data_IF_777779543391
#
_entry.id   IF_777779543391
#
_cell.length_a   1.000
_cell.length_b   1.000
_cell.length_c   1.000
_cell.angle_alpha   90.00
_cell.angle_beta   90.00
_cell.angle_gamma   90.00
#
_symmetry.space_group_name_H-M   'P 1'
#
loop_
_entity.id
_entity.type
_entity.pdbx_description
1 polymer ?
#
# COMPACT_ATOMS: atom_id res chain seq x y z
N UNK A 1 -32.74 -36.36 -22.83
CA UNK A 1 -31.60 -37.00 -22.25
C UNK A 1 -30.27 -36.20 -22.68
N UNK A 2 -29.73 -35.71 -22.01
CA UNK A 2 -28.69 -34.51 -21.75
C UNK A 2 -27.44 -36.02 -21.43
N UNK A 3 -26.45 -36.32 -22.02
CA UNK A 3 -25.09 -36.93 -22.36
C UNK A 3 -24.79 -36.17 -20.80
N UNK A 4 -24.28 -37.01 -19.55
CA UNK A 4 -23.50 -36.38 -18.89
C UNK A 4 -22.02 -36.92 -19.29
N UNK A 5 -21.05 -35.77 -20.07
CA UNK A 5 -19.79 -35.99 -20.34
C UNK A 5 -19.11 -36.08 -18.61
N UNK A 6 -18.65 -37.65 -18.49
CA UNK A 6 -18.12 -38.01 -17.10
C UNK A 6 -16.99 -37.68 -16.89
N UNK A 7 -17.31 -36.38 -16.12
CA UNK A 7 -15.60 -35.76 -15.53
C UNK A 7 -16.55 -36.12 -14.33
N UNK A 8 -15.98 -36.95 -12.97
CA UNK A 8 -15.58 -37.23 -12.06
C UNK A 8 -15.16 -36.04 -10.94
N UNK A 9 -16.61 -35.35 -11.32
CA UNK A 9 -16.36 -34.03 -10.04
C UNK A 9 -15.70 -34.45 -8.46
N UNK A 10 -14.46 -34.52 -8.26
CA UNK A 10 -13.99 -34.50 -6.76
C UNK A 10 -15.30 -34.18 -5.75
N UNK A 11 -15.22 -34.87 -4.44
CA UNK A 11 -16.20 -34.83 -3.27
C UNK A 11 -15.91 -32.94 -3.15
N UNK A 12 -16.93 -32.71 -3.09
CA UNK A 12 -16.96 -31.17 -2.88
C UNK A 12 -16.40 -31.25 -1.54
N UNK A 13 -15.37 -30.42 -1.11
CA UNK A 13 -14.75 -30.44 0.65
C UNK A 13 -14.54 -28.81 0.66
N UNK A 14 -15.53 -28.83 1.78
CA UNK A 14 -15.56 -27.16 2.52
C UNK A 14 -14.24 -26.89 3.58
N UNK A 15 -13.22 -25.92 3.03
CA UNK A 15 -12.58 -26.30 3.57
C UNK A 15 -12.23 -25.02 5.58
N UNK A 16 -12.26 -25.53 6.08
CA UNK A 16 -12.81 -24.91 7.89
C UNK A 16 -11.95 -23.74 7.71
N UNK A 17 -12.51 -22.44 8.33
CA UNK A 17 -11.67 -21.45 9.14
C UNK A 17 -10.61 -21.35 9.61
N UNK A 18 -10.16 -23.01 10.12
CA UNK A 18 -8.66 -22.55 10.24
C UNK A 18 -8.00 -22.75 9.32
N UNK A 19 -8.33 -23.01 8.25
CA UNK A 19 -6.82 -23.28 6.75
C UNK A 19 -7.01 -21.78 6.53
N UNK A 20 -5.74 -21.50 6.48
CA UNK A 20 -5.28 -20.24 6.17
C UNK A 20 -5.45 -19.84 4.39
N UNK A 21 -5.86 -18.70 4.92
CA UNK A 21 -6.86 -18.25 3.05
C UNK A 21 -7.66 -18.99 2.79
N UNK A 22 -8.26 -20.07 3.58
CA UNK A 22 -9.85 -20.21 3.00
C UNK A 22 -10.68 -19.04 2.94
N UNK A 23 -11.84 -19.36 1.96
CA UNK A 23 -12.87 -18.20 1.95
C UNK A 23 -13.56 -17.61 3.20
N UNK A 24 -13.84 -18.99 4.07
CA UNK A 24 -14.33 -18.84 5.78
C UNK A 24 -12.98 -17.72 6.66
N UNK A 25 -11.72 -18.54 6.44
CA UNK A 25 -10.38 -17.67 7.57
C UNK A 25 -10.66 -16.13 6.85
N UNK A 26 -10.85 -15.91 5.31
CA UNK A 26 -10.91 -14.69 5.02
C UNK A 26 -12.18 -13.47 5.30
N UNK A 27 -13.44 -14.45 5.59
CA UNK A 27 -14.38 -14.00 6.42
C UNK A 27 -14.24 -13.27 7.88
N UNK A 28 -13.89 -14.92 8.69
CA UNK A 28 -13.34 -14.61 9.77
C UNK A 28 -12.77 -13.05 10.60
N UNK A 29 -11.27 -13.27 9.32
CA UNK A 29 -10.48 -11.64 9.28
C UNK A 29 -11.40 -10.39 9.75
N UNK A 30 -12.39 -11.01 8.20
CA UNK A 30 -13.54 -9.73 7.80
C UNK A 30 -13.80 -8.97 9.13
N UNK A 31 -14.56 -10.29 9.78
CA UNK A 31 -15.45 -10.14 11.20
C UNK A 31 -15.09 -9.88 11.81
N UNK A 32 -13.53 -10.16 12.33
CA UNK A 32 -12.78 -9.71 13.61
C UNK A 32 -12.26 -8.20 13.39
N UNK A 33 -12.11 -7.86 12.00
CA UNK A 33 -11.71 -6.40 11.62
C UNK A 33 -12.63 -5.38 11.59
N UNK A 34 -14.55 -6.13 11.36
CA UNK A 34 -15.20 -5.05 11.50
C UNK A 34 -15.69 -5.13 12.99
N UNK A 35 -15.69 -5.91 14.15
CA UNK A 35 -15.36 -5.42 15.44
C UNK A 35 -14.62 -4.36 16.30
N UNK A 36 -13.76 -4.00 15.31
CA UNK A 36 -12.93 -2.81 15.50
C UNK A 36 -13.42 -1.54 15.43
N UNK A 37 -14.20 -1.65 14.07
CA UNK A 37 -14.94 -0.79 13.03
C UNK A 37 -15.96 -0.27 14.63
N UNK A 38 -16.65 -2.02 14.66
CA UNK A 38 -17.66 -1.68 15.40
C UNK A 38 -18.07 -0.72 17.07
N UNK A 39 -16.78 -1.18 17.62
CA UNK A 39 -16.85 -0.46 19.03
C UNK A 39 -15.92 0.61 18.70
N UNK A 40 -14.90 1.04 18.12
CA UNK A 40 -13.68 2.12 17.92
C UNK A 40 -13.97 3.08 17.08
N UNK A 41 -15.59 2.98 16.32
CA UNK A 41 -15.88 3.65 14.96
C UNK A 41 -14.76 3.84 13.86
N UNK A 42 -14.48 4.98 12.87
CA UNK A 42 -13.84 5.02 11.80
C UNK A 42 -12.28 4.78 12.32
N UNK A 43 -11.26 4.32 11.93
CA UNK A 43 -10.13 4.24 11.82
C UNK A 43 -9.62 5.73 11.81
N UNK A 44 -8.19 6.55 12.24
CA UNK A 44 -7.44 7.57 12.17
C UNK A 44 -7.20 7.67 10.90
N UNK A 45 -6.36 6.48 10.34
CA UNK A 45 -5.13 6.79 9.85
C UNK A 45 -4.73 5.80 8.65
N UNK A 46 -5.23 5.86 7.91
CA UNK A 46 -4.15 4.49 6.52
C UNK A 46 -3.54 4.57 6.62
N UNK A 47 -2.53 3.53 6.18
CA UNK A 47 -0.81 3.21 6.19
C UNK A 47 -0.68 2.52 5.08
N UNK A 48 0.11 2.54 4.05
CA UNK A 48 0.44 1.86 2.84
C UNK A 48 2.21 1.46 2.97
N UNK A 49 2.66 0.26 3.52
CA UNK A 49 4.38 0.47 3.79
C UNK A 49 4.59 -0.71 2.17
N UNK A 50 5.23 -0.16 1.02
CA UNK A 50 5.62 -1.27 0.08
C UNK A 50 7.19 -1.31 0.47
N UNK A 51 7.96 -2.56 0.39
CA UNK A 51 9.09 -3.43 0.06
C UNK A 51 9.87 -2.17 -0.84
N UNK A 52 11.08 -1.70 0.07
CA UNK A 52 11.99 -1.26 -0.77
C UNK A 52 12.80 -2.12 -1.18
N UNK A 53 12.94 -2.71 -2.67
CA UNK A 53 14.26 -3.80 -2.94
C UNK A 53 15.34 -3.66 -3.31
N UNK A 54 15.82 -2.23 -2.63
CA UNK A 54 16.97 -1.26 -2.98
C UNK A 54 17.62 -1.06 -1.07
N UNK A 55 16.90 -1.39 0.23
CA UNK A 55 17.71 -1.82 1.19
C UNK A 55 18.62 -2.46 1.28
N UNK A 56 19.68 -1.85 1.74
CA UNK A 56 20.97 -2.58 1.92
C UNK A 56 20.59 -3.99 2.28
N UNK A 57 19.96 -4.49 3.32
CA UNK A 57 19.82 -5.86 4.27
C UNK A 57 19.36 -6.75 3.08
N UNK A 58 18.61 -6.43 1.85
CA UNK A 58 18.68 -7.12 0.62
C UNK A 58 19.78 -7.17 -0.16
N UNK A 59 20.60 -5.93 -0.68
CA UNK A 59 21.51 -5.83 -1.68
C UNK A 59 22.29 -6.83 -1.04
N UNK A 60 23.19 -6.56 0.24
CA UNK A 60 24.16 -7.27 0.77
C UNK A 60 23.94 -8.55 0.79
N UNK A 61 23.05 -9.38 0.39
CA UNK A 61 22.81 -11.03 0.78
C UNK A 61 22.78 -11.45 -0.92
N UNK A 62 22.93 -10.83 -2.28
CA UNK A 62 22.56 -11.17 -2.98
C UNK A 62 24.15 -11.38 -3.68
N UNK A 63 23.73 -13.10 -4.42
CA UNK A 63 25.08 -13.30 -5.21
C UNK A 63 25.13 -12.37 -6.09
N UNK A 64 26.14 -12.50 -7.21
CA UNK A 64 26.22 -11.92 -7.57
C UNK A 64 26.14 -12.28 -9.32
N UNK A 65 25.07 -11.55 -10.14
CA UNK A 65 24.23 -11.41 -10.96
C UNK A 65 22.83 -12.05 -10.55
N UNK A 66 22.39 -11.76 -9.52
CA UNK A 66 21.09 -12.07 -8.81
C UNK A 66 20.29 -10.86 -8.36
N UNK A 67 18.87 -10.42 -8.68
CA UNK A 67 18.08 -9.33 -8.87
C UNK A 67 17.29 -9.77 -7.24
N UNK A 68 16.64 -9.07 -6.41
CA UNK A 68 16.09 -8.88 -5.57
C UNK A 68 14.61 -10.35 -5.67
N UNK A 69 14.32 -10.08 -6.97
CA UNK A 69 13.01 -11.38 -7.65
C UNK A 69 13.53 -12.30 -7.66
N UNK A 70 15.13 -12.82 -7.60
CA UNK A 70 15.47 -14.21 -7.47
C UNK A 70 16.26 -14.50 -6.22
N UNK A 71 15.90 -13.81 -4.82
CA UNK A 71 15.81 -14.25 -3.78
C UNK A 71 14.16 -13.64 -2.79
N UNK A 72 13.13 -14.31 -3.26
CA UNK A 72 11.96 -13.37 -2.09
C UNK A 72 12.33 -13.79 -0.77
N UNK A 73 12.69 -15.33 -0.36
CA UNK A 73 12.60 -15.46 0.75
C UNK A 73 13.74 -13.99 1.94
N UNK A 74 14.84 -13.25 1.23
CA UNK A 74 15.41 -12.58 1.76
C UNK A 74 14.19 -11.21 1.32
N UNK A 75 13.66 -11.18 0.60
CA UNK A 75 12.90 -9.81 0.80
C UNK A 75 12.09 -9.85 1.90
N UNK A 76 10.81 -11.01 1.68
CA UNK A 76 10.04 -11.21 2.72
C UNK A 76 10.38 -11.40 3.89
N UNK A 77 11.72 -11.89 4.40
CA UNK A 77 12.01 -11.50 5.76
C UNK A 77 12.78 -10.41 6.25
N UNK A 78 13.63 -9.60 5.32
CA UNK A 78 13.37 -8.09 5.54
C UNK A 78 12.69 -7.36 5.47
N UNK A 79 11.61 -7.51 5.12
CA UNK A 79 10.62 -6.49 4.96
C UNK A 79 9.80 -7.04 5.98
N UNK A 80 9.09 -8.14 6.69
CA UNK A 80 8.90 -8.46 7.71
C UNK A 80 9.43 -7.47 9.35
N UNK A 81 10.95 -7.39 8.87
CA UNK A 81 11.52 -7.19 10.15
C UNK A 81 11.28 -5.57 9.79
N UNK A 82 11.26 -4.90 8.86
CA UNK A 82 10.56 -3.54 8.55
C UNK A 82 10.06 -2.74 9.29
N UNK A 83 8.52 -4.27 8.99
CA UNK A 83 7.34 -3.53 9.14
C UNK A 83 7.14 -3.94 10.66
N UNK A 84 7.58 -5.18 11.38
CA UNK A 84 7.63 -5.27 12.86
C UNK A 84 8.23 -3.82 13.46
N UNK A 85 9.61 -3.32 13.12
CA UNK A 85 9.93 -1.77 13.19
C UNK A 85 9.51 -1.05 13.40
N UNK A 86 8.78 -0.98 12.02
CA UNK A 86 7.65 0.26 12.17
C UNK A 86 6.27 0.42 12.79
N UNK A 87 5.53 -1.09 13.35
CA UNK A 87 4.69 -1.00 14.33
C UNK A 87 5.23 -0.75 15.74
N UNK A 88 6.36 -1.09 16.10
CA UNK A 88 7.18 -0.48 17.30
C UNK A 88 6.99 0.96 17.24
N UNK A 89 7.70 1.40 16.34
CA UNK A 89 7.61 3.20 16.19
C UNK A 89 6.13 3.45 16.49
N UNK A 90 5.55 3.29 15.75
CA UNK A 90 3.95 3.53 15.92
C UNK A 90 3.26 3.34 17.36
N UNK A 91 3.49 2.28 17.63
CA UNK A 91 2.38 1.57 18.68
C UNK A 91 3.43 1.77 19.89
N UNK A 92 4.61 1.67 20.23
CA UNK A 92 5.07 1.61 21.55
C UNK A 92 5.87 3.10 21.49
N UNK A 93 6.10 3.54 20.82
CA UNK A 93 6.63 4.79 20.35
C UNK A 93 5.76 5.97 19.99
N UNK A 94 4.79 5.81 20.08
CA UNK A 94 3.80 6.51 19.72
C UNK A 94 3.90 7.80 18.79
N UNK A 95 4.62 7.60 17.53
CA UNK A 95 5.28 8.66 16.87
C UNK A 95 4.30 9.28 16.21
N UNK A 96 2.90 8.48 15.62
CA UNK A 96 2.06 9.11 15.02
C UNK A 96 0.92 9.92 15.78
N UNK A 97 1.30 9.21 17.66
CA UNK A 97 -0.13 9.66 18.38
C UNK A 97 -0.43 8.00 19.02
N UNK A 98 -0.96 8.47 20.64
CA UNK A 98 -1.28 7.32 21.11
C UNK A 98 -2.29 5.91 20.70
N UNK A 99 -1.68 4.91 19.87
CA UNK A 99 -2.03 4.01 19.25
C UNK A 99 -3.29 3.02 20.18
N UNK A 100 -4.54 3.31 20.23
CA UNK A 100 -5.48 1.94 21.05
C UNK A 100 -5.85 1.20 20.19
N UNK A 101 -5.78 0.88 18.87
CA UNK A 101 -6.08 -0.83 18.13
C UNK A 101 -4.91 -0.38 16.46
N UNK A 102 -5.06 -1.45 16.41
CA UNK A 102 -4.52 -1.06 14.87
C UNK A 102 -4.82 -3.10 14.20
N UNK A 103 -5.12 -3.09 13.09
CA UNK A 103 -4.88 -4.17 11.90
C UNK A 103 -4.66 -3.87 11.17
N UNK A 104 -3.66 -4.87 10.15
CA UNK A 104 -3.07 -4.80 8.31
C UNK A 104 -3.14 -5.66 8.14
N UNK A 105 -3.03 -5.98 6.71
CA UNK A 105 -2.86 -7.17 5.87
C UNK A 105 -1.80 -6.82 5.12
N UNK A 106 -0.99 -8.11 4.45
CA UNK A 106 0.14 -8.22 3.75
C UNK A 106 -0.23 -8.64 2.62
N UNK A 107 0.04 -7.87 0.97
CA UNK A 107 -0.56 -8.29 -0.12
C UNK A 107 0.54 -7.96 -0.67
N UNK A 108 0.91 -9.70 -2.01
CA UNK A 108 2.03 -9.79 -2.46
C UNK A 108 1.60 -8.72 -4.00
N UNK A 109 2.25 -8.16 -4.51
CA UNK A 109 2.04 -7.66 -5.40
C UNK A 109 2.35 -8.64 -6.44
N UNK A 110 2.32 -8.48 -8.21
CA UNK A 110 2.47 -8.80 -9.54
C UNK A 110 4.19 -9.19 -9.82
N UNK A 111 5.03 -8.42 -8.51
CA UNK A 111 6.51 -8.27 -8.90
C UNK A 111 6.90 -9.16 -7.35
N UNK A 112 6.13 -9.71 -6.98
CA UNK A 112 7.09 -10.41 -5.92
C UNK A 112 6.77 -9.48 -4.97
N UNK A 113 6.90 -8.31 -4.33
CA UNK A 113 6.68 -7.14 -3.75
C UNK A 113 6.16 -6.98 -2.39
N UNK A 114 6.39 -7.38 -1.40
CA UNK A 114 5.23 -7.38 -0.15
C UNK A 114 4.64 -5.70 0.19
N UNK A 115 3.65 -5.85 0.41
CA UNK A 115 2.90 -4.54 0.75
C UNK A 115 2.39 -4.71 2.14
N UNK A 116 2.44 -4.20 3.18
CA UNK A 116 1.83 -4.04 4.07
C UNK A 116 0.20 -2.82 4.17
N UNK A 117 -0.84 -2.81 4.02
CA UNK A 117 -2.05 -1.93 4.49
C UNK A 117 -2.18 -1.94 5.80
N UNK A 118 -2.75 -0.65 6.22
CA UNK A 118 -2.73 -0.66 8.01
C UNK A 118 -3.74 0.12 8.40
N UNK A 119 -4.12 0.01 8.96
CA UNK A 119 -5.40 0.81 9.94
C UNK A 119 -5.40 1.02 11.42
N UNK A 120 -4.71 2.32 11.57
CA UNK A 120 -5.06 3.09 12.99
C UNK A 120 -5.79 3.66 13.46
N UNK A 121 -6.11 2.77 15.02
CA UNK A 121 -7.32 4.17 15.85
C UNK A 121 -6.06 4.46 17.12
N UNK A 122 -6.46 5.74 17.11
CA UNK A 122 -5.62 7.00 17.96
C UNK A 122 -6.44 7.01 19.43
N UNK A 123 -6.18 7.62 20.35
CA UNK A 123 -6.48 7.81 21.34
C UNK A 123 -7.35 9.02 21.22
N UNK A 124 -6.18 10.22 20.75
CA UNK A 124 -6.73 11.55 20.67
C UNK A 124 -6.89 11.53 18.68
N UNK A 125 -8.45 11.61 18.47
CA UNK A 125 -8.96 11.78 17.38
C UNK A 125 -8.23 12.98 16.14
N UNK A 126 -7.99 12.67 14.83
CA UNK A 126 -7.48 13.77 13.90
C UNK A 126 -8.78 14.45 13.86
N UNK A 127 -9.21 15.14 14.20
CA UNK A 127 -10.22 16.05 13.72
C UNK A 127 -10.11 17.45 13.44
N UNK A 128 -9.04 18.16 13.16
CA UNK A 128 -8.96 19.22 12.59
C UNK A 128 -7.55 19.54 11.59
N UNK A 129 -7.05 20.06 11.00
CA UNK A 129 -6.54 20.27 10.03
C UNK A 129 -4.98 20.44 10.73
N UNK A 130 -4.53 21.15 11.22
CA UNK A 130 -3.45 21.69 12.31
C UNK A 130 -2.53 20.13 12.69
N UNK A 131 -3.96 19.02 13.30
CA UNK A 131 -3.51 17.43 13.89
C UNK A 131 -3.00 16.57 12.15
N UNK A 132 -3.77 17.37 11.05
CA UNK A 132 -3.61 16.78 9.96
C UNK A 132 -2.11 17.01 9.66
N UNK A 133 -1.79 18.24 9.29
CA UNK A 133 -0.25 18.80 9.05
C UNK A 133 0.58 18.44 10.08
N UNK A 134 0.76 18.04 11.27
CA UNK A 134 1.67 17.35 12.24
C UNK A 134 1.92 15.46 11.81
N UNK A 135 1.30 15.27 11.26
CA UNK A 135 1.31 13.66 11.03
C UNK A 135 1.50 13.21 9.14
N UNK A 136 0.76 14.13 8.97
CA UNK A 136 0.68 13.95 7.25
C UNK A 136 1.31 15.21 6.63
N UNK A 137 2.45 15.07 5.39
CA UNK A 137 3.07 15.73 4.56
C UNK A 137 2.49 15.61 3.15
N UNK A 138 2.88 16.59 2.22
CA UNK A 138 2.41 16.21 0.84
C UNK A 138 3.44 17.01 -0.13
N UNK A 139 4.31 17.35 0.56
CA UNK A 139 5.04 18.61 -0.16
C UNK A 139 6.64 18.35 -0.03
N UNK A 140 7.41 18.45 -1.05
CA UNK A 140 8.97 17.95 -0.81
C UNK A 140 9.77 18.92 0.51
N UNK A 141 10.24 17.71 0.95
CA UNK A 141 11.37 18.68 2.07
C UNK A 141 12.30 19.76 1.18
N UNK A 142 12.96 20.14 1.94
CA UNK A 142 14.03 21.11 1.72
C UNK A 142 15.34 20.55 1.81
N UNK A 143 15.74 20.22 0.29
CA UNK A 143 16.92 19.30 -0.05
C UNK A 143 18.48 19.88 0.44
N UNK A 144 18.60 20.96 1.24
CA UNK A 144 19.57 21.43 2.19
C UNK A 144 19.61 21.27 3.18
N UNK A 145 18.64 21.34 4.36
CA UNK A 145 18.31 21.05 5.53
C UNK A 145 17.47 19.80 5.67
N UNK A 146 17.24 19.17 5.21
CA UNK A 146 16.02 18.08 5.12
C UNK A 146 17.26 16.58 3.75
N UNK A 147 18.43 16.75 3.70
CA UNK A 147 18.91 15.97 2.20
C UNK A 147 18.46 14.95 2.05
N UNK A 148 18.55 13.78 3.24
CA UNK A 148 18.00 12.47 3.44
C UNK A 148 16.65 12.23 3.27
N UNK A 149 15.51 13.00 3.70
CA UNK A 149 14.21 12.93 3.59
C UNK A 149 14.03 13.36 2.71
N UNK A 150 14.74 14.50 1.54
CA UNK A 150 14.30 14.76 0.25
C UNK A 150 15.09 13.31 -0.72
N UNK A 151 16.25 13.09 -0.15
CA UNK A 151 16.10 12.04 -1.17
C UNK A 151 15.55 10.76 -1.58
N UNK A 152 14.98 10.71 -0.09
CA UNK A 152 14.12 9.54 0.34
C UNK A 152 12.63 9.92 -0.46
N UNK A 153 12.05 11.06 -0.07
CA UNK A 153 10.80 11.54 -0.71
C UNK A 153 10.81 11.24 -2.06
N UNK A 154 11.69 12.14 -2.63
CA UNK A 154 12.17 12.17 -4.22
C UNK A 154 12.14 10.20 -4.77
N UNK A 155 12.74 9.38 -3.88
CA UNK A 155 12.50 8.56 -5.09
C UNK A 155 11.61 7.62 -4.15
N UNK A 156 10.93 7.87 -3.22
CA UNK A 156 9.94 6.87 -3.02
C UNK A 156 8.42 7.44 -2.62
N UNK A 157 8.18 8.88 -2.75
CA UNK A 157 6.84 9.48 -2.59
C UNK A 157 6.42 10.05 -3.37
N UNK A 158 6.74 10.04 -5.15
CA UNK A 158 6.57 10.78 -6.12
C UNK A 158 5.73 10.00 -6.84
N UNK A 159 4.35 10.61 -7.24
CA UNK A 159 3.46 9.87 -8.45
C UNK A 159 3.62 10.13 -9.94
N UNK A 160 3.65 9.02 -10.62
CA UNK A 160 4.52 9.88 -12.30
C UNK A 160 5.34 10.09 -12.26
N UNK A 161 6.07 11.01 -13.44
CA UNK A 161 4.70 11.44 -14.29
C UNK A 161 3.79 10.43 -14.94
N UNK A 162 2.49 11.13 -15.07
CA UNK A 162 1.65 10.39 -16.13
C UNK A 162 1.25 11.43 -16.76
N UNK A 163 -0.36 11.22 -17.55
CA UNK A 163 -0.69 12.35 -18.29
C UNK A 163 -0.12 12.22 -19.85
N UNK A 164 0.07 13.86 -20.26
CA UNK A 164 0.96 14.22 -21.56
C UNK A 164 2.43 13.76 -21.36
N UNK A 165 3.06 13.80 -20.23
CA UNK A 165 4.43 13.35 -20.55
C UNK A 165 4.39 11.84 -20.67
N UNK A 166 3.54 10.77 -20.07
CA UNK A 166 3.56 9.39 -19.69
C UNK A 166 2.06 9.09 -20.04
N UNK A 167 1.95 8.88 -21.72
CA UNK A 167 -0.09 8.36 -21.24
C UNK A 167 -0.27 6.84 -21.32
N UNK A 168 1.26 6.39 -21.62
CA UNK A 168 1.59 4.21 -21.14
C UNK A 168 1.44 4.30 -19.69
N UNK A 169 1.01 5.17 -19.14
CA UNK A 169 1.94 4.91 -17.54
C UNK A 169 0.53 3.94 -16.85
N UNK A 170 0.78 3.09 -16.04
CA UNK A 170 -0.29 2.44 -15.68
C UNK A 170 -1.65 2.93 -14.61
N UNK A 171 -0.85 4.13 -14.41
CA UNK A 171 -2.67 4.71 -13.82
C UNK A 171 -3.38 5.35 -14.61
N UNK A 172 -3.13 5.58 -16.09
CA UNK A 172 -3.54 5.95 -17.00
C UNK A 172 -4.89 5.54 -17.45
N UNK A 173 -6.39 5.79 -17.26
CA UNK A 173 -7.61 5.33 -17.84
C UNK A 173 -8.56 6.21 -18.55
N UNK A 174 -8.70 5.69 -19.71
CA UNK A 174 -9.35 7.16 -20.99
C UNK A 174 -8.68 8.35 -21.11
N UNK A 175 -6.96 7.92 -21.00
CA UNK A 175 -6.40 9.32 -21.51
C UNK A 175 -6.59 10.19 -19.49
N UNK A 176 -7.08 9.92 -18.43
CA UNK A 176 -6.64 10.31 -17.20
C UNK A 176 -5.80 9.62 -16.33
N UNK A 177 -5.65 10.65 -15.92
CA UNK A 177 -5.06 9.64 -14.04
C UNK A 177 -5.87 9.12 -13.16
N UNK A 178 -6.02 7.41 -13.01
CA UNK A 178 -7.01 7.36 -11.72
C UNK A 178 -6.82 7.80 -10.64
N UNK A 179 -5.46 7.93 -10.23
CA UNK A 179 -5.08 8.33 -9.17
C UNK A 179 -5.15 10.40 -9.10
N UNK A 180 -6.01 10.66 -10.05
CA UNK A 180 -5.89 12.13 -10.12
C UNK A 180 -4.88 12.85 -9.86
N UNK A 181 -3.84 12.61 -10.48
CA UNK A 181 -2.53 13.67 -10.50
C UNK A 181 -2.85 14.16 -11.93
N UNK A 182 -1.96 15.32 -12.21
CA UNK A 182 -1.73 16.37 -10.69
C UNK A 182 -2.45 16.50 -9.97
N UNK A 183 -2.33 17.07 -8.55
CA UNK A 183 -3.17 16.95 -7.44
C UNK A 183 -3.34 18.58 -7.59
N UNK A 184 -4.18 19.43 -6.81
CA UNK A 184 -4.22 20.85 -6.97
C UNK A 184 -3.48 21.78 -6.13
N UNK A 185 -2.59 22.61 -6.14
CA UNK A 185 -2.14 23.49 -5.05
C UNK A 185 -3.18 24.50 -4.21
N UNK A 186 -2.60 24.12 -3.21
CA UNK A 186 -3.62 24.36 -1.78
C UNK A 186 -2.15 24.91 -1.13
N UNK A 187 -2.51 26.25 -0.27
CA UNK A 187 -1.78 26.84 0.51
C UNK A 187 -2.25 26.43 2.20
N UNK A 188 -3.24 25.23 2.21
CA UNK A 188 -3.26 25.14 3.82
C UNK A 188 -4.22 23.68 3.34
N UNK A 189 -4.23 22.95 4.26
CA UNK A 189 -4.99 21.54 4.68
C UNK A 189 -6.67 21.89 4.86
N UNK A 190 -7.45 21.16 3.84
CA UNK A 190 -8.81 21.73 4.49
C UNK A 190 -9.43 20.29 4.15
N UNK A 191 -10.58 20.64 4.77
CA UNK A 191 -11.87 19.46 4.36
C UNK A 191 -12.87 19.73 3.37
N UNK A 192 -13.23 18.83 2.53
CA UNK A 192 -14.35 19.09 1.31
C UNK A 192 -15.69 18.55 2.30
N UNK A 193 -16.28 18.87 1.47
CA UNK A 193 -18.14 19.02 1.83
C UNK A 193 -18.34 17.50 2.33
N UNK A 194 -17.78 16.17 1.81
CA UNK A 194 -17.66 14.77 2.25
C UNK A 194 -16.62 14.49 3.49
N UNK A 195 -16.33 15.58 4.04
CA UNK A 195 -15.03 15.21 4.86
C UNK A 195 -13.86 14.62 4.73
N UNK A 196 -13.25 14.31 3.00
CA UNK A 196 -12.41 13.96 2.60
C UNK A 196 -11.26 15.11 2.91
N UNK A 197 -9.87 14.65 3.48
CA UNK A 197 -8.88 15.63 3.32
C UNK A 197 -8.40 15.98 2.00
N UNK A 198 -8.14 17.24 1.80
CA UNK A 198 -7.33 18.14 1.02
C UNK A 198 -5.96 18.73 1.84
N UNK A 199 -4.93 18.01 1.61
CA UNK A 199 -3.50 18.13 2.03
C UNK A 199 -2.85 19.18 1.22
N UNK A 200 -2.41 19.99 2.08
CA UNK A 200 -1.34 21.34 1.64
C UNK A 200 -0.71 21.02 1.09
N UNK A 201 -0.42 21.72 -0.37
CA UNK A 201 0.82 21.44 -1.75
C UNK A 201 0.81 23.19 -1.66
N UNK A 202 1.78 23.88 -1.38
CA UNK A 202 2.10 25.20 -1.50
C UNK A 202 3.02 25.17 -3.20
N UNK A 203 2.70 26.29 -4.02
CA UNK A 203 3.77 26.56 -4.75
C UNK A 203 4.58 27.59 -4.40
N UNK A 204 5.43 26.58 -3.71
CA UNK A 204 6.94 27.15 -2.75
C UNK A 204 7.83 26.79 -4.05
N UNK A 205 7.73 27.09 -5.14
CA UNK A 205 9.14 26.60 -5.97
C UNK A 205 9.97 25.21 -6.26
N UNK A 206 9.65 24.67 -5.10
CA UNK A 206 10.49 23.38 -5.24
C UNK A 206 9.99 22.31 -6.19
N UNK A 207 10.77 21.88 -6.70
CA UNK A 207 10.47 20.48 -7.36
C UNK A 207 11.15 19.70 -8.11
N UNK A 208 11.32 18.57 -8.01
CA UNK A 208 12.17 16.98 -8.51
C UNK A 208 12.13 16.89 -9.74
N UNK A 209 13.70 17.01 -10.79
CA UNK A 209 13.70 16.22 -12.21
C UNK A 209 13.76 15.35 -12.20
N UNK A 210 12.91 14.66 -13.34
CA UNK A 210 12.81 13.44 -13.77
C UNK A 210 13.08 13.45 -15.18
N UNK A 211 13.98 12.31 -15.73
CA UNK A 211 14.40 12.09 -17.09
C UNK A 211 12.91 11.44 -17.62
N UNK A 212 12.42 11.52 -18.79
CA UNK A 212 11.52 10.64 -19.45
C UNK A 212 11.36 10.88 -20.59
N UNK A 213 12.03 9.51 -21.29
CA UNK A 213 11.61 9.32 -22.83
C UNK A 213 12.79 10.85 -23.20
N UNK A 214 13.94 10.52 -22.82
CA UNK A 214 14.49 12.09 -22.71
C UNK A 214 15.15 13.15 -22.64
N UNK A 215 13.45 13.59 -21.96
CA UNK A 215 12.95 15.22 -21.84
C UNK A 215 13.26 14.98 -20.39
N UNK A 216 13.22 16.56 -19.29
CA UNK A 216 13.58 16.40 -18.16
C UNK A 216 12.37 17.21 -18.01
N UNK A 217 11.59 16.42 -17.09
CA UNK A 217 10.21 17.25 -16.53
C UNK A 217 10.21 17.43 -14.89
N UNK A 218 9.61 18.68 -14.72
CA UNK A 218 9.54 19.18 -13.67
C UNK A 218 8.48 18.74 -12.97
N UNK A 219 8.40 17.84 -11.36
CA UNK A 219 7.58 17.74 -10.68
C UNK A 219 7.62 18.18 -9.23
N UNK A 220 6.45 19.53 -9.45
CA UNK A 220 6.84 19.97 -8.16
C UNK A 220 5.37 19.15 -6.79
N UNK A 221 4.42 20.12 -5.93
CA UNK A 221 4.56 19.60 -4.80
C UNK A 221 2.72 18.44 -5.28
N UNK A 222 2.28 19.08 -6.40
CA UNK A 222 1.26 18.56 -7.02
C UNK A 222 1.39 16.97 -7.39
N UNK A 223 2.86 16.47 -7.14
CA UNK A 223 2.88 15.22 -7.51
C UNK A 223 3.21 14.02 -6.71
N UNK A 224 3.14 14.86 -5.21
CA UNK A 224 3.65 13.47 -4.13
C UNK A 224 2.50 13.37 -3.35
N UNK A 225 2.72 11.97 -3.42
CA UNK A 225 1.68 11.13 -2.29
C UNK A 225 1.81 11.82 -0.91
N UNK A 226 0.61 11.42 0.01
CA UNK A 226 0.81 11.67 1.35
C UNK A 226 1.81 10.98 2.12
N UNK A 227 2.28 11.29 3.14
CA UNK A 227 3.42 10.60 3.81
C UNK A 227 3.90 11.25 5.57
N UNK A 228 3.91 10.61 6.01
CA UNK A 228 4.83 11.50 7.23
C UNK A 228 6.24 11.38 6.95
N UNK A 229 6.74 12.15 7.64
CA UNK A 229 8.46 12.50 7.07
C UNK A 229 9.31 11.90 7.96
N UNK A 230 8.67 11.13 9.26
CA UNK A 230 9.67 10.67 10.39
C UNK A 230 9.54 9.08 9.62
N UNK A 231 8.47 8.33 9.29
CA UNK A 231 8.42 7.14 8.75
C UNK A 231 9.62 6.50 7.56
N UNK A 232 8.99 7.80 6.65
CA UNK A 232 9.72 7.32 4.92
C UNK A 232 11.48 8.07 5.58
N UNK A 233 11.54 9.00 6.07
CA UNK A 233 13.41 9.09 6.40
C UNK A 233 13.79 7.89 7.38
N UNK A 234 12.83 7.28 8.38
CA UNK A 234 13.46 6.05 9.04
C UNK A 234 13.41 4.95 8.34
N UNK A 235 12.86 4.48 7.31
CA UNK A 235 12.82 3.10 6.72
C UNK A 235 13.00 3.41 5.28
N UNK A 236 12.95 4.18 4.84
CA UNK A 236 13.66 4.87 3.13
C UNK A 236 12.56 3.55 2.27
N UNK A 237 11.52 4.03 2.26
CA UNK A 237 10.55 3.48 1.43
C UNK A 237 9.35 4.13 1.56
N UNK A 238 8.54 2.82 0.02
CA UNK A 238 7.23 4.32 0.07
C UNK A 238 6.08 3.69 1.06
N UNK A 239 5.73 5.11 1.77
CA UNK A 239 4.84 4.84 3.21
C UNK A 239 3.90 6.09 2.76
N UNK A 240 2.75 5.90 2.14
CA UNK A 240 1.69 6.48 1.90
C UNK A 240 0.82 6.85 3.90
N UNK A 241 0.65 7.58 4.01
CA UNK A 241 -0.32 8.21 5.35
C UNK A 241 -1.40 8.90 4.73
N UNK A 242 -2.52 8.48 5.11
CA UNK A 242 -3.91 9.40 4.55
C UNK A 242 -4.57 9.22 6.40
N UNK A 243 -5.38 10.46 6.48
CA UNK A 243 -6.21 10.53 7.42
C UNK A 243 -7.29 9.79 6.95
N UNK A 244 -8.34 9.03 7.20
CA UNK A 244 -9.79 8.44 6.86
C UNK A 244 -11.09 9.33 7.46
N UNK A 245 -11.34 9.67 5.99
CA UNK A 245 -12.47 10.62 6.29
C UNK A 245 -13.77 9.90 6.40
N UNK A 246 -13.90 8.39 6.31
CA UNK A 246 -15.07 8.10 6.27
C UNK A 246 -15.15 6.68 6.83
N UNK A 247 -16.09 5.83 6.86
CA UNK A 247 -16.11 3.71 7.06
C UNK A 247 -16.07 3.37 5.69
N UNK A 248 -16.29 4.22 4.47
CA UNK A 248 -15.59 3.49 3.44
C UNK A 248 -14.21 2.97 2.98
N UNK A 249 -13.66 3.83 4.22
CA UNK A 249 -12.29 3.37 3.86
C UNK A 249 -11.36 2.71 4.48
N UNK A 250 -12.53 1.60 5.33
CA UNK A 250 -12.43 -0.06 5.93
C UNK A 250 -12.88 -0.87 4.65
N UNK A 251 -13.97 -0.55 3.59
CA UNK A 251 -14.04 -0.87 2.43
C UNK A 251 -12.76 -1.29 1.67
N UNK A 252 -12.00 -0.35 1.73
CA UNK A 252 -10.09 -0.54 1.40
C UNK A 252 -9.75 -1.73 1.63
N UNK A 253 -9.68 -1.37 3.24
CA UNK A 253 -9.15 -3.04 3.71
C UNK A 253 -9.89 -4.40 3.52
N UNK A 254 -11.38 -4.13 3.23
CA UNK A 254 -11.59 -5.44 3.49
C UNK A 254 -11.51 -5.84 1.40
N UNK A 255 -11.40 -5.04 0.41
CA UNK A 255 -10.50 -5.25 -1.02
C UNK A 255 -9.30 -6.12 -0.58
N UNK A 256 -8.55 -6.01 0.18
CA UNK A 256 -7.35 -6.19 0.23
C UNK A 256 -7.48 -8.16 1.07
N UNK A 257 -8.05 -7.33 1.80
CA UNK A 257 -8.33 -9.31 2.61
C UNK A 257 -8.69 -9.84 2.33
N UNK A 258 -10.05 -9.71 1.44
CA UNK A 258 -11.02 -10.85 0.33
C UNK A 258 -10.11 -10.86 -0.85
N UNK A 259 -8.80 -9.86 -0.84
CA UNK A 259 -8.63 -10.37 -2.10
C UNK A 259 -7.70 -11.05 -2.42
N UNK A 260 -7.13 -12.03 -1.25
CA UNK A 260 -6.42 -13.15 -1.28
C UNK A 260 -4.86 -12.62 -1.90
N UNK A 261 -4.36 -13.82 -1.71
CA UNK A 261 -2.51 -13.85 -2.61
C UNK A 261 -3.03 -13.73 -4.04
N UNK A 262 -2.52 -12.54 -5.25
CA UNK A 262 -2.49 -12.58 -6.43
C UNK A 262 -2.81 -14.05 -7.02
N UNK A 263 -3.79 -14.46 -7.59
CA UNK A 263 -3.62 -15.55 -8.60
C UNK A 263 -3.48 -15.77 -9.73
N UNK A 264 -2.21 -16.09 -10.36
CA UNK A 264 -2.25 -15.73 -11.37
C UNK A 264 -2.67 -17.17 -12.56
N UNK A 265 -3.49 -16.74 -13.67
CA UNK A 265 -4.63 -17.67 -14.34
C UNK A 265 -3.51 -18.36 -15.18
N UNK A 266 -3.44 -19.79 -15.09
CA UNK A 266 -2.70 -20.28 -15.66
C UNK A 266 -3.71 -21.18 -16.28
N UNK A 267 -4.34 -20.40 -17.73
CA UNK A 267 -5.57 -21.30 -18.72
C UNK A 267 -5.04 -22.61 -19.22
N UNK A 268 -5.16 -23.49 -18.29
CA UNK A 268 -4.95 -24.95 -18.39
C UNK A 268 -6.54 -25.39 -19.38
N UNK A 269 -6.70 -26.30 -20.58
CA UNK A 269 -7.85 -26.32 -21.07
C UNK A 269 -8.57 -27.75 -20.51
N UNK A 270 -7.98 -28.34 -19.11
CA UNK A 270 -9.26 -28.91 -18.36
C UNK A 270 -9.80 -28.64 -17.79
N UNK A 271 -10.94 -29.02 -17.26
CA UNK A 271 -11.68 -28.59 -16.25
C UNK A 271 -11.05 -29.17 -14.57
N UNK A 272 -10.87 -27.80 -14.09
CA UNK A 272 -10.08 -27.39 -12.77
C UNK A 272 -11.15 -27.80 -11.94
N UNK A 273 -10.42 -28.91 -11.32
CA UNK A 273 -10.95 -29.06 -9.23
C UNK A 273 -10.01 -27.59 -8.72
N UNK A 274 -11.35 -26.87 -7.95
CA UNK A 274 -11.28 -25.83 -6.99
C UNK A 274 -10.08 -26.19 -6.21
N UNK A 275 -9.60 -27.48 -5.48
CA UNK A 275 -8.78 -27.65 -4.92
C UNK A 275 -7.22 -27.66 -5.34
N UNK A 276 -7.31 -28.22 -6.22
CA UNK A 276 -5.90 -27.54 -7.31
C UNK A 276 -5.81 -26.51 -8.14
N UNK A 277 -6.92 -26.01 -8.21
CA UNK A 277 -6.90 -24.20 -8.87
C UNK A 277 -6.30 -23.45 -7.34
N UNK A 278 -6.84 -24.10 -6.05
CA UNK A 278 -6.45 -23.04 -4.85
C UNK A 278 -4.90 -23.79 -4.72
N UNK A 279 -4.50 -24.77 -4.65
CA UNK A 279 -2.96 -25.08 -4.16
C UNK A 279 -2.32 -24.85 -5.54
N UNK A 280 -1.88 -24.95 -7.02
CA UNK A 280 -1.46 -24.29 -7.98
C UNK A 280 -1.72 -22.81 -8.04
N UNK A 281 -2.83 -22.09 -8.33
CA UNK A 281 -3.03 -21.04 -8.17
C UNK A 281 -2.12 -19.89 -7.26
N UNK A 282 -1.53 -20.71 -5.99
CA UNK A 282 -0.85 -19.64 -5.34
C UNK A 282 0.50 -19.72 -5.56
N UNK A 283 0.49 -18.45 -6.32
CA UNK A 283 2.17 -17.97 -6.76
C UNK A 283 2.65 -17.67 -4.75
N UNK A 284 3.67 -19.26 -4.80
CA UNK A 284 4.51 -19.60 -3.93
C UNK A 284 5.66 -18.61 -4.50
N UNK A 285 5.99 -17.44 -4.69
CA UNK A 285 6.95 -16.23 -4.63
C UNK A 285 8.32 -17.84 -4.16
N UNK A 286 9.05 -17.95 -5.18
CA UNK A 286 9.85 -18.98 -5.14
C UNK A 286 11.21 -18.04 -5.01
#
# INVERSE_FOLDING_TARGET
MHEDNGVRIGRRIVLPATFIGSPRYMQKLFHDSMVLVRVLGKPDLFITMTCNPTWPEIIDELELGQSPSDRPDIVVRVFELKLRAMMDEITKKNVLGETIAFCYTIEFQKRGLPHAHILLWLKDKINNCDLVDRVVCAEIPDSVKQSQLYAAVAKHMMHGPCGLDNPNCPCMEDGKCSKHYPMQIRDSTERDGDGHVLYRRRNDGRYVEKRIRGQIVRLDNRWFVSYNPYLVGRFNCHINVEVCSSVKTVKYLHKYIFKGPDRGILETDEVVDEIKKFVEGRYVAV
#
